data_IF_691673170479
#
_entry.id   IF_691673170479
#
_cell.length_a   1.000
_cell.length_b   1.000
_cell.length_c   1.000
_cell.angle_alpha   90.00
_cell.angle_beta   90.00
_cell.angle_gamma   90.00
#
_symmetry.space_group_name_H-M   'P 1'
#
loop_
_entity.id
_entity.type
_entity.pdbx_description
1 polymer ?
#
# COMPACT_ATOMS: atom_id res chain seq x y z
N UNK A 1 -18.30 0.22 0.30
CA UNK A 1 -17.20 0.16 -1.09
C UNK A 1 -16.22 -0.20 -0.86
N UNK A 2 -15.91 -1.04 -1.86
CA UNK A 2 -15.21 -2.01 -2.18
C UNK A 2 -12.99 -1.45 -1.98
N UNK A 3 -13.47 -0.13 -2.68
CA UNK A 3 -11.96 0.60 -2.26
C UNK A 3 -11.15 1.17 -1.23
N UNK A 4 -13.01 1.47 -0.22
CA UNK A 4 -12.15 1.88 0.96
C UNK A 4 -11.23 0.74 1.68
N UNK A 5 -12.50 -0.05 1.76
CA UNK A 5 -12.06 -1.67 2.15
C UNK A 5 -10.37 -2.26 1.62
N UNK A 6 -10.23 -2.31 0.14
CA UNK A 6 -8.81 -2.48 -0.37
C UNK A 6 -7.51 -1.35 0.46
N UNK A 7 -7.88 -0.59 0.21
CA UNK A 7 -7.26 0.63 1.40
C UNK A 7 -6.65 0.17 2.78
N UNK A 8 -7.78 -0.59 3.77
CA UNK A 8 -8.45 -0.72 4.59
C UNK A 8 -7.13 -2.06 5.07
N UNK A 9 -7.28 -3.08 4.36
CA UNK A 9 -6.50 -4.30 4.47
C UNK A 9 -4.92 -4.09 3.96
N UNK A 10 -4.87 -2.94 3.45
CA UNK A 10 -2.93 -2.71 2.44
C UNK A 10 -2.53 -2.02 3.49
N UNK A 11 -3.21 -1.42 4.48
CA UNK A 11 -2.69 -0.55 5.46
C UNK A 11 -2.70 -1.53 7.09
N UNK A 12 -3.43 -2.54 6.61
CA UNK A 12 -3.47 -3.44 7.51
C UNK A 12 -2.22 -4.34 7.29
N UNK A 13 -1.72 -4.61 6.10
CA UNK A 13 -1.04 -5.59 5.95
C UNK A 13 0.31 -4.68 6.11
N UNK A 14 -0.01 -3.73 6.17
CA UNK A 14 1.61 -2.55 6.65
C UNK A 14 2.25 -2.06 5.22
N UNK A 15 1.27 -2.71 3.61
CA UNK A 15 2.38 -2.32 2.61
C UNK A 15 2.01 -1.09 2.24
N UNK A 16 0.94 -0.40 2.88
CA UNK A 16 1.15 1.32 2.52
C UNK A 16 1.25 2.14 3.89
N UNK A 17 1.09 3.32 4.06
CA UNK A 17 1.04 4.08 4.76
C UNK A 17 0.80 5.60 4.21
N UNK A 18 -0.72 6.27 5.32
CA UNK A 18 -0.60 7.67 5.49
C UNK A 18 0.76 8.65 5.10
N UNK A 19 0.79 9.09 3.88
CA UNK A 19 1.80 10.06 3.48
C UNK A 19 1.54 11.44 3.81
N UNK A 20 0.23 11.88 3.97
CA UNK A 20 -0.12 12.83 4.22
C UNK A 20 -1.96 13.47 4.54
N UNK A 21 -2.05 14.34 4.98
CA UNK A 21 -3.63 14.79 5.17
C UNK A 21 -3.93 16.21 3.85
N UNK A 22 -4.57 15.76 3.43
CA UNK A 22 -5.19 16.80 2.33
C UNK A 22 -6.20 17.62 2.45
N UNK A 23 -6.78 18.61 2.31
CA UNK A 23 -7.97 19.44 2.09
C UNK A 23 -8.15 19.51 0.54
N UNK A 24 -9.80 19.40 0.15
CA UNK A 24 -9.84 19.30 -1.29
C UNK A 24 -10.44 20.87 -1.61
N UNK A 25 -10.50 21.64 -2.87
CA UNK A 25 -11.37 22.79 -2.65
C UNK A 25 -12.79 22.89 -1.92
N UNK A 26 -13.55 21.87 -1.91
CA UNK A 26 -14.48 22.08 -1.26
C UNK A 26 -14.46 22.07 0.26
N UNK A 27 -13.34 21.89 0.81
CA UNK A 27 -13.31 21.69 2.69
C UNK A 27 -13.40 20.24 3.13
N UNK A 28 -13.19 19.02 2.14
CA UNK A 28 -13.32 17.94 2.55
C UNK A 28 -12.05 17.49 2.95
N UNK A 29 -11.63 17.13 4.46
CA UNK A 29 -10.10 16.60 4.62
C UNK A 29 -10.19 14.72 4.01
N UNK A 30 -9.23 14.44 3.48
CA UNK A 30 -8.84 13.06 3.03
C UNK A 30 -7.55 12.97 3.27
N UNK A 31 -7.14 11.75 3.48
CA UNK A 31 -5.71 10.90 3.49
C UNK A 31 -5.37 11.04 2.15
N UNK A 32 -3.95 11.26 1.93
CA UNK A 32 -3.38 10.40 1.29
C UNK A 32 -2.35 9.72 1.45
N UNK A 33 -2.27 7.91 0.49
CA UNK A 33 -1.68 7.36 0.95
C UNK A 33 -0.59 7.05 -0.33
N UNK A 34 0.95 6.62 0.67
CA UNK A 34 2.10 5.91 0.13
C UNK A 34 2.35 4.35 -0.04
N UNK A 35 2.66 3.80 -1.12
CA UNK A 35 3.26 2.70 -0.75
C UNK A 35 4.54 2.66 -0.37
N UNK A 36 4.52 1.29 0.72
CA UNK A 36 6.09 0.91 1.73
C UNK A 36 6.89 0.19 0.55
N UNK A 37 5.96 -0.85 -0.55
CA UNK A 37 6.91 -1.00 -1.51
C UNK A 37 7.13 -0.52 -2.34
N UNK A 38 8.32 -0.82 -3.45
CA UNK A 38 8.23 -0.80 -4.60
C UNK A 38 8.51 -1.78 -5.87
N UNK A 39 8.33 -3.08 -5.65
CA UNK A 39 8.14 -3.83 -6.07
C UNK A 39 7.80 -5.20 -5.30
N UNK A 40 6.98 -6.27 -6.08
CA UNK A 40 6.84 -7.90 -5.63
C UNK A 40 6.71 -9.11 -6.51
N UNK A 41 7.76 -9.71 -5.74
CA UNK A 41 8.08 -10.91 -6.87
C UNK A 41 7.24 -11.80 -6.14
N UNK A 42 6.73 -12.72 -7.30
CA UNK A 42 5.99 -14.14 -6.73
C UNK A 42 6.03 -15.23 -7.72
N UNK A 43 6.81 -16.01 -6.32
CA UNK A 43 7.69 -17.09 -7.68
C UNK A 43 6.82 -18.34 -7.09
N UNK A 44 6.04 -19.20 -7.95
CA UNK A 44 5.22 -20.68 -7.33
C UNK A 44 6.27 -21.76 -8.14
N UNK A 45 7.20 -22.40 -7.15
CA UNK A 45 7.82 -23.36 -8.08
C UNK A 45 7.67 -24.66 -6.67
N UNK A 46 6.67 -25.65 -7.41
CA UNK A 46 5.86 -26.59 -6.54
C UNK A 46 7.21 -27.40 -6.14
N UNK A 47 7.23 -27.74 -4.66
CA UNK A 47 6.09 -27.29 -3.64
C UNK A 47 6.06 -26.28 -2.77
N UNK A 48 6.89 -25.27 -3.29
CA UNK A 48 7.03 -24.06 -2.48
C UNK A 48 6.32 -22.81 -3.59
N UNK A 49 5.63 -21.73 -2.33
CA UNK A 49 5.50 -20.44 -3.10
C UNK A 49 6.27 -19.42 -2.21
N UNK A 50 6.64 -18.36 -3.04
CA UNK A 50 7.57 -17.28 -2.21
C UNK A 50 7.22 -16.03 -2.56
N UNK A 51 7.15 -15.19 -2.12
CA UNK A 51 6.96 -13.99 -1.93
C UNK A 51 7.99 -13.39 -1.46
N UNK A 52 8.64 -12.27 -2.52
CA UNK A 52 9.35 -11.49 -1.86
C UNK A 52 9.05 -9.81 -2.03
N UNK A 53 9.26 -9.02 -1.17
CA UNK A 53 8.90 -7.76 -1.18
C UNK A 53 9.97 -6.50 -1.24
N UNK A 54 10.07 -5.85 -2.55
CA UNK A 54 11.20 -4.62 -2.45
C UNK A 54 10.80 -3.41 -1.76
N UNK A 55 11.76 -3.04 -0.15
CA UNK A 55 10.99 -1.18 -0.12
C UNK A 55 11.54 -0.18 -0.89
N UNK A 56 10.84 0.45 -0.66
CA UNK A 56 10.85 2.17 -1.39
C UNK A 56 12.01 2.39 -1.28
N UNK A 57 13.08 3.14 -1.83
CA UNK A 57 14.47 3.64 -1.71
C UNK A 57 13.96 4.95 -0.74
N UNK A 58 14.35 4.74 0.56
CA UNK A 58 14.22 6.10 1.49
C UNK A 58 15.31 6.17 1.47
N UNK A 59 15.20 7.53 0.99
CA UNK A 59 16.75 8.79 1.10
C UNK A 59 16.33 9.19 1.99
#
# INVERSE_FOLDING_TARGET
SSVYKKISDLEELTLIHVDSWQISEKGRRFKVYRSRIKDAEISIKKPEASLTLTPNDVK
#
